data_IF_184051788186
#
_entry.id   IF_184051788186
#
_cell.length_a   1.000
_cell.length_b   1.000
_cell.length_c   1.000
_cell.angle_alpha   90.00
_cell.angle_beta   90.00
_cell.angle_gamma   90.00
#
_symmetry.space_group_name_H-M   'P 1'
#
loop_
_entity.id
_entity.type
_entity.pdbx_description
1 polymer ?
#
# COMPACT_ATOMS: atom_id res chain seq x y z
N UNK A 1 -9.03 27.92 -1.01
CA UNK A 1 -7.80 28.58 -1.69
C UNK A 1 -6.66 28.89 -0.81
N UNK A 2 -6.82 29.01 0.36
CA UNK A 2 -6.08 29.57 1.02
C UNK A 2 -4.85 28.92 2.12
N UNK A 3 -5.38 27.49 2.09
CA UNK A 3 -4.26 26.55 3.03
C UNK A 3 -2.95 25.98 2.00
N UNK A 4 -3.48 25.80 0.69
CA UNK A 4 -2.48 25.11 -0.39
C UNK A 4 -1.42 26.19 -1.08
N UNK A 5 -2.02 27.74 -0.86
CA UNK A 5 -0.82 28.21 -0.91
C UNK A 5 0.02 29.32 0.43
N UNK A 6 -0.29 28.51 1.36
CA UNK A 6 0.24 29.05 2.82
C UNK A 6 1.97 27.95 2.80
N UNK A 7 1.16 26.95 2.47
CA UNK A 7 2.16 25.74 2.49
C UNK A 7 3.84 25.83 1.92
N UNK A 8 4.77 26.23 2.31
CA UNK A 8 5.92 26.29 2.10
C UNK A 8 6.60 25.62 0.75
N UNK A 9 6.45 26.83 -0.48
CA UNK A 9 7.50 25.95 -1.57
C UNK A 9 8.95 26.42 -1.88
N UNK A 10 8.98 27.64 -0.30
CA UNK A 10 10.55 27.92 -0.66
C UNK A 10 11.22 26.78 0.44
N UNK A 11 11.79 26.16 0.09
CA UNK A 11 13.01 24.85 0.91
C UNK A 11 12.57 23.73 0.48
N UNK A 12 12.19 23.55 -0.90
CA UNK A 12 11.50 22.08 -0.92
C UNK A 12 12.37 20.55 -1.01
N UNK A 13 13.75 20.71 -0.83
CA UNK A 13 14.40 19.31 -1.13
C UNK A 13 15.25 19.60 0.23
N UNK A 14 15.35 19.25 1.16
CA UNK A 14 16.03 18.69 2.35
C UNK A 14 15.14 17.76 3.00
N UNK A 15 15.66 16.63 2.98
CA UNK A 15 14.86 15.23 3.79
C UNK A 15 13.91 15.32 4.81
N UNK A 16 14.33 16.82 5.42
CA UNK A 16 13.41 17.65 6.14
C UNK A 16 11.60 17.90 6.04
N UNK A 17 11.76 17.79 4.98
CA UNK A 17 10.17 18.45 4.62
C UNK A 17 9.47 17.53 4.48
N UNK A 18 9.80 16.34 4.06
CA UNK A 18 8.60 15.09 4.09
C UNK A 18 7.80 15.03 5.34
N UNK A 19 7.91 15.42 6.34
CA UNK A 19 7.96 15.23 7.71
C UNK A 19 6.67 16.70 7.90
N UNK A 20 6.64 17.13 6.79
CA UNK A 20 5.77 18.55 7.21
C UNK A 20 4.32 18.30 5.88
N UNK A 21 3.38 18.96 6.07
CA UNK A 21 2.27 19.05 5.31
C UNK A 21 2.66 20.02 4.08
N UNK A 22 3.06 19.18 2.94
CA UNK A 22 3.32 20.35 1.54
C UNK A 22 2.52 19.72 0.72
N UNK A 23 2.45 21.03 -0.49
CA UNK A 23 1.20 20.90 -0.81
C UNK A 23 0.72 19.78 -1.79
N UNK A 24 1.64 19.17 -2.12
CA UNK A 24 1.58 17.48 -2.25
C UNK A 24 1.07 16.34 -1.37
N UNK A 25 1.15 16.53 -0.35
CA UNK A 25 0.63 15.78 0.78
C UNK A 25 -0.52 16.44 0.88
N UNK A 26 -1.27 17.72 0.72
CA UNK A 26 -3.05 18.40 0.63
C UNK A 26 -3.29 17.47 -0.72
N UNK A 27 -2.87 17.40 -1.84
CA UNK A 27 -3.15 16.69 -2.64
C UNK A 27 -3.59 15.52 -3.09
N UNK A 28 -2.57 14.77 -2.44
CA UNK A 28 -2.66 13.52 -1.89
C UNK A 28 -4.61 13.09 -1.02
N UNK A 29 -3.96 13.97 -0.09
CA UNK A 29 -4.94 13.77 1.16
C UNK A 29 -6.37 14.38 0.43
N UNK A 30 -6.79 14.85 -0.23
CA UNK A 30 -7.82 15.43 -0.99
C UNK A 30 -8.57 14.48 -2.27
N UNK A 31 -7.55 13.46 -2.99
CA UNK A 31 -7.63 12.92 -3.82
C UNK A 31 -8.14 11.21 -2.88
N UNK A 32 -7.49 11.00 -1.75
CA UNK A 32 -7.85 9.75 -1.17
C UNK A 32 -9.48 10.26 -0.48
N UNK A 33 -9.82 10.91 -0.30
CA UNK A 33 -10.79 11.95 0.30
C UNK A 33 -11.67 11.63 -0.46
N UNK A 34 -11.84 12.58 -1.86
CA UNK A 34 -12.38 12.46 -2.93
C UNK A 34 -12.84 10.56 -3.58
N UNK A 35 -12.40 9.84 -3.38
CA UNK A 35 -12.20 8.38 -3.44
C UNK A 35 -13.30 7.81 -2.56
N UNK A 36 -13.06 8.27 -1.73
CA UNK A 36 -13.76 7.81 -0.36
C UNK A 36 -15.35 8.68 -0.37
N UNK A 37 -15.38 9.48 -0.77
CA UNK A 37 -16.76 10.67 -1.34
C UNK A 37 -17.62 10.02 -2.41
N UNK A 38 -16.56 9.32 -3.51
CA UNK A 38 -17.66 8.57 -4.32
C UNK A 38 -17.83 7.52 -3.78
N UNK A 39 -17.00 6.74 -3.45
CA UNK A 39 -17.67 5.42 -2.98
C UNK A 39 -18.62 5.75 -1.69
N UNK A 40 -18.72 6.59 -1.37
CA UNK A 40 -20.16 6.72 -0.23
C UNK A 40 -21.17 7.18 -1.30
N UNK A 41 -21.09 7.48 -1.92
CA UNK A 41 -21.80 8.86 -3.20
C UNK A 41 -23.06 7.26 -3.74
N UNK A 42 -22.03 6.32 -4.37
CA UNK A 42 -22.36 4.95 -4.83
C UNK A 42 -23.11 4.47 -3.81
N UNK A 43 -22.60 4.11 -2.93
CA UNK A 43 -23.08 3.06 -1.25
C UNK A 43 -24.86 3.76 -1.34
N UNK A 44 -24.39 5.33 -0.66
CA UNK A 44 -25.81 5.57 -0.24
C UNK A 44 -26.73 6.01 -1.24
N UNK A 45 -26.16 6.45 -2.44
CA UNK A 45 -27.23 6.75 -3.69
C UNK A 45 -27.87 5.42 -4.38
N UNK A 46 -27.43 4.35 -4.62
CA UNK A 46 -27.65 3.29 -5.58
C UNK A 46 -27.77 2.27 -4.87
N UNK A 47 -27.16 1.85 -3.63
CA UNK A 47 -27.49 0.37 -3.13
C UNK A 47 -27.91 0.71 -1.64
N UNK A 48 -28.22 1.76 -1.01
CA UNK A 48 -29.01 1.67 0.14
C UNK A 48 -30.01 3.08 0.23
N UNK A 49 -29.99 4.58 -0.79
CA UNK A 49 -30.74 5.03 -1.12
C UNK A 49 -31.72 6.13 -0.04
N UNK A 50 -30.61 6.18 1.09
CA UNK A 50 -30.68 6.54 2.65
C UNK A 50 -30.33 8.20 2.26
N UNK A 51 -29.09 8.11 1.51
CA UNK A 51 -28.73 9.95 1.62
C UNK A 51 -28.23 10.52 -0.05
N UNK A 52 -28.29 11.68 -0.14
CA UNK A 52 -28.18 12.73 -1.30
C UNK A 52 -26.93 13.03 -0.89
N UNK A 53 -25.72 12.89 -1.62
CA UNK A 53 -24.59 13.26 -1.88
C UNK A 53 -24.49 15.04 -2.39
N UNK A 54 -23.22 15.67 -2.02
CA UNK A 54 -23.48 17.31 -2.72
C UNK A 54 -23.31 17.11 -3.74
N UNK A 55 -22.61 15.57 -4.51
CA UNK A 55 -21.89 15.45 -6.03
C UNK A 55 -21.90 14.03 -6.09
N UNK A 56 -22.50 13.23 -7.93
CA UNK A 56 -21.95 12.15 -8.06
C UNK A 56 -20.91 11.69 -7.61
N UNK A 57 -21.16 10.61 -7.84
CA UNK A 57 -19.91 9.57 -7.36
C UNK A 57 -18.77 10.07 -8.75
N UNK A 58 -19.49 9.73 -10.21
CA UNK A 58 -18.00 10.14 -11.08
C UNK A 58 -17.35 11.77 -11.16
N UNK A 59 -18.65 12.60 -10.33
CA UNK A 59 -17.73 14.04 -10.09
C UNK A 59 -16.61 13.76 -9.10
N UNK A 60 -17.27 13.25 -8.15
CA UNK A 60 -15.69 12.97 -6.98
C UNK A 60 -14.84 12.32 -7.71
N UNK A 61 -14.69 11.09 -8.43
CA UNK A 61 -13.89 10.51 -9.23
C UNK A 61 -12.80 11.55 -10.25
N UNK A 62 -13.94 12.47 -10.65
CA UNK A 62 -13.29 13.26 -11.53
C UNK A 62 -12.48 14.59 -10.87
N UNK A 63 -12.73 14.88 -9.37
CA UNK A 63 -11.90 15.66 -8.46
C UNK A 63 -11.24 14.74 -7.69
N UNK A 64 -10.85 13.40 -7.72
CA UNK A 64 -9.66 12.77 -7.48
C UNK A 64 -8.69 12.64 -8.45
N UNK A 65 -9.29 12.12 -9.53
CA UNK A 65 -7.99 12.27 -10.76
C UNK A 65 -7.25 14.00 -11.04
N UNK A 66 -8.51 15.11 -10.97
CA UNK A 66 -7.65 16.43 -11.27
C UNK A 66 -6.41 16.44 -9.77
N UNK A 67 -6.51 15.71 -8.06
CA UNK A 67 -6.06 16.35 -7.29
C UNK A 67 -4.78 15.23 -7.33
N UNK A 68 -4.81 13.92 -7.85
CA UNK A 68 -3.94 13.57 -8.64
C UNK A 68 -2.90 14.06 -9.61
N UNK A 69 -3.88 14.38 -10.35
CA UNK A 69 -2.91 14.68 -11.56
C UNK A 69 -1.97 16.50 -10.93
N UNK A 70 -2.33 17.16 -10.10
CA UNK A 70 -1.98 18.48 -9.59
C UNK A 70 -0.86 18.11 -8.49
N UNK A 71 -0.60 16.91 -7.64
CA UNK A 71 0.43 16.67 -7.01
C UNK A 71 1.34 15.87 -8.12
N UNK A 72 1.44 15.16 -8.73
CA UNK A 72 2.01 14.11 -9.95
C UNK A 72 2.74 16.00 -10.62
N UNK A 73 2.22 16.45 -11.15
CA UNK A 73 2.78 17.24 -11.90
C UNK A 73 3.73 18.26 -10.94
N UNK A 74 3.41 18.53 -9.97
CA UNK A 74 3.96 19.52 -8.63
C UNK A 74 5.30 18.47 -8.49
N UNK A 75 5.19 17.04 -8.28
CA UNK A 75 6.36 16.31 -7.98
C UNK A 75 7.43 15.91 -8.98
N UNK A 76 6.35 15.90 -10.46
CA UNK A 76 7.60 15.81 -11.40
C UNK A 76 8.56 17.19 -12.26
N UNK A 77 7.92 18.84 -11.65
CA UNK A 77 8.26 20.01 -11.25
C UNK A 77 9.04 19.58 -10.71
N UNK A 78 9.34 19.39 -9.08
CA UNK A 78 10.04 19.20 -8.14
C UNK A 78 11.76 18.22 -8.77
N UNK A 79 11.12 17.36 -9.50
CA UNK A 79 12.39 16.66 -10.25
C UNK A 79 12.85 17.01 -11.31
N UNK A 80 12.09 17.64 -12.34
CA UNK A 80 13.06 18.39 -13.22
C UNK A 80 13.98 19.33 -12.26
N UNK A 81 13.52 20.38 -11.90
CA UNK A 81 13.81 21.30 -10.74
C UNK A 81 15.22 21.06 -10.09
N UNK A 82 14.99 19.68 -9.34
CA UNK A 82 16.43 19.33 -8.31
C UNK A 82 17.09 18.05 -8.51
N UNK A 83 16.13 16.98 -8.53
CA UNK A 83 16.66 15.60 -9.05
C UNK A 83 17.81 15.64 -10.53
N UNK A 84 16.82 16.37 -11.38
CA UNK A 84 17.16 16.13 -12.94
C UNK A 84 18.96 16.58 -13.36
N UNK A 85 19.77 15.07 -13.37
CA UNK A 85 20.82 15.52 -14.25
C UNK A 85 20.55 14.94 -15.33
N UNK A 86 21.17 15.87 -16.44
CA UNK A 86 20.94 15.97 -17.60
C UNK A 86 21.80 14.47 -18.23
N UNK A 87 22.39 13.33 -17.74
CA UNK A 87 22.84 12.17 -17.62
C UNK A 87 22.17 11.30 -17.78
N UNK A 88 21.44 11.18 -16.94
CA UNK A 88 20.17 10.29 -16.36
C UNK A 88 19.24 10.03 -17.39
N UNK A 89 19.06 8.77 -17.93
CA UNK A 89 17.37 8.99 -18.75
C UNK A 89 16.33 9.08 -17.80
N UNK A 90 15.64 9.58 -18.96
CA UNK A 90 14.34 10.52 -18.28
C UNK A 90 13.55 8.66 -18.40
N UNK A 91 12.90 8.15 -17.05
CA UNK A 91 12.47 7.15 -17.23
C UNK A 91 10.42 7.83 -17.05
N UNK A 92 9.47 6.79 -17.28
CA UNK A 92 8.26 7.20 -17.78
C UNK A 92 7.99 7.50 -16.16
N UNK A 93 7.16 8.55 -15.86
CA UNK A 93 6.82 9.05 -14.90
C UNK A 93 7.79 9.53 -13.85
N UNK A 94 8.80 9.67 -13.58
CA UNK A 94 10.16 10.23 -13.08
C UNK A 94 10.62 8.72 -12.25
N UNK A 95 10.27 7.91 -12.39
CA UNK A 95 10.06 6.81 -11.45
C UNK A 95 11.37 6.15 -10.94
N UNK A 96 11.96 5.90 -9.75
CA UNK A 96 13.01 5.52 -9.03
C UNK A 96 13.04 4.01 -10.17
N UNK A 97 14.27 3.73 -10.83
CA UNK A 97 14.37 1.85 -11.33
C UNK A 97 15.17 1.63 -10.48
N UNK A 98 15.19 -0.02 -10.79
CA UNK A 98 16.07 -1.20 -10.17
C UNK A 98 16.95 -0.89 -11.05
N UNK A 99 19.12 -0.75 -10.49
CA UNK A 99 19.25 -0.50 -10.75
C UNK A 99 20.22 -1.45 -10.72
N UNK A 100 21.49 -2.20 -11.06
CA UNK A 100 22.62 -3.13 -11.14
C UNK A 100 21.66 -4.62 -12.25
N UNK A 101 22.83 -5.99 -12.37
CA UNK A 101 22.31 -7.06 -13.26
C UNK A 101 21.44 -7.44 -12.88
N UNK A 102 20.89 -8.50 -13.73
CA UNK A 102 19.66 -9.55 -14.11
C UNK A 102 20.02 -10.18 -12.44
N UNK A 103 21.19 -10.85 -12.90
CA UNK A 103 21.87 -12.23 -11.59
C UNK A 103 21.89 -11.36 -10.41
N UNK A 104 21.86 -10.10 -10.12
CA UNK A 104 22.13 -9.49 -8.57
C UNK A 104 20.46 -9.03 -8.21
N UNK A 105 19.36 -8.86 -8.96
CA UNK A 105 17.92 -8.57 -9.41
C UNK A 105 16.71 -10.22 -8.52
N UNK A 106 17.78 -11.60 -9.10
CA UNK A 106 17.22 -12.96 -9.23
C UNK A 106 17.84 -13.27 -7.62
N UNK A 107 18.35 -12.42 -7.16
CA UNK A 107 18.98 -13.08 -5.90
C UNK A 107 18.42 -11.23 -4.84
N UNK A 108 16.93 -10.98 -5.52
CA UNK A 108 16.89 -10.03 -4.49
C UNK A 108 16.62 -8.91 -4.21
N UNK A 109 17.93 -8.28 -5.24
CA UNK A 109 18.58 -6.91 -4.58
C UNK A 109 17.73 -5.93 -5.37
N UNK A 110 17.46 -4.62 -4.66
CA UNK A 110 16.63 -3.65 -5.51
C UNK A 110 17.17 -2.29 -5.03
N UNK A 111 17.50 -1.76 -5.33
CA UNK A 111 18.45 -0.04 -5.55
C UNK A 111 16.61 0.48 -4.65
N UNK A 112 15.58 0.11 -5.38
CA UNK A 112 14.47 0.78 -5.73
C UNK A 112 13.89 0.71 -4.12
N UNK A 113 13.73 -0.78 -3.37
CA UNK A 113 13.75 -0.72 -1.92
C UNK A 113 14.66 -0.13 -0.79
N UNK A 114 16.20 -0.11 -1.58
CA UNK A 114 17.00 0.49 -0.82
C UNK A 114 16.85 2.00 -0.59
N UNK A 115 16.37 2.51 -1.03
CA UNK A 115 16.30 3.95 -1.38
C UNK A 115 15.26 4.36 -1.32
N UNK A 116 13.28 3.76 -1.43
CA UNK A 116 12.12 4.08 -0.37
C UNK A 116 12.28 3.40 0.97
N UNK A 117 12.47 2.61 1.09
CA UNK A 117 12.10 1.89 2.88
C UNK A 117 13.39 1.68 3.51
N UNK A 118 14.72 1.27 2.99
CA UNK A 118 16.02 1.28 3.45
C UNK A 118 16.48 2.86 3.73
N UNK A 119 16.13 3.73 3.01
CA UNK A 119 16.58 4.88 3.50
C UNK A 119 15.32 5.52 4.50
N UNK A 120 15.46 6.94 3.73
CA UNK A 120 14.04 8.08 4.30
C UNK A 120 14.20 9.05 3.65
N UNK A 121 13.33 9.80 3.79
CA UNK A 121 13.16 10.99 2.55
C UNK A 121 13.04 10.22 1.10
N UNK A 122 12.48 10.09 0.52
CA UNK A 122 12.94 9.54 -1.11
C UNK A 122 11.91 10.25 -1.65
N UNK A 123 12.67 10.65 -3.05
CA UNK A 123 12.14 11.46 -3.85
C UNK A 123 10.65 10.83 -4.64
N UNK A 124 10.22 9.63 -3.90
CA UNK A 124 8.96 9.33 -4.39
C UNK A 124 8.25 9.72 -3.49
N UNK A 125 7.90 10.01 -1.87
CA UNK A 125 7.62 9.66 -1.00
C UNK A 125 6.81 11.36 -1.30
N UNK A 126 5.33 11.63 -0.78
CA UNK A 126 4.97 12.72 -0.49
C UNK A 126 5.22 13.67 1.14
N UNK A 127 4.64 12.41 1.78
CA UNK A 127 4.49 12.68 3.19
C UNK A 127 4.60 11.42 4.38
N UNK A 128 6.16 11.91 4.98
CA UNK A 128 6.17 10.65 6.11
C UNK A 128 6.20 10.90 7.47
N UNK A 129 6.03 9.87 7.90
CA UNK A 129 6.23 10.39 9.58
C UNK A 129 7.51 10.26 10.04
N UNK A 130 7.92 11.01 10.45
CA UNK A 130 9.63 11.02 10.42
C UNK A 130 10.13 10.55 11.93
N UNK A 131 10.57 9.59 11.96
CA UNK A 131 11.03 8.67 12.85
C UNK A 131 12.70 9.09 13.48
N UNK A 132 12.83 9.23 14.83
CA UNK A 132 14.39 9.02 15.40
C UNK A 132 14.67 8.83 16.00
N UNK A 133 15.79 8.18 16.24
CA UNK A 133 16.23 7.04 17.71
C UNK A 133 16.29 7.06 18.82
N UNK A 134 16.68 9.08 18.79
CA UNK A 134 17.37 9.92 19.68
C UNK A 134 15.67 9.87 20.53
N UNK A 135 14.22 10.01 19.71
CA UNK A 135 13.39 10.19 20.61
C UNK A 135 12.50 9.06 20.80
N UNK A 136 13.34 8.23 21.14
CA UNK A 136 12.81 6.60 20.76
C UNK A 136 12.81 6.47 22.62
N UNK A 137 11.74 6.49 23.26
CA UNK A 137 11.88 5.23 24.67
C UNK A 137 11.58 3.88 24.05
N UNK A 138 12.37 3.02 24.94
CA UNK A 138 12.81 1.33 24.64
C UNK A 138 11.64 0.65 25.50
N UNK A 139 10.73 1.08 24.57
CA UNK A 139 9.66 0.78 24.69
C UNK A 139 8.52 -0.38 23.27
N UNK A 140 9.21 -0.05 22.34
CA UNK A 140 8.86 -0.75 21.20
C UNK A 140 8.02 -0.13 20.38
N UNK A 141 8.62 0.03 19.03
CA UNK A 141 7.57 0.67 17.85
C UNK A 141 6.80 -0.46 17.23
N UNK A 142 5.59 -0.18 17.00
CA UNK A 142 4.55 -1.10 16.79
C UNK A 142 4.63 -1.15 15.28
N UNK A 143 5.76 -0.61 14.73
CA UNK A 143 6.40 -0.97 13.03
C UNK A 143 7.16 -2.26 13.97
N UNK A 144 7.97 -1.98 14.39
CA UNK A 144 9.22 -3.18 14.50
C UNK A 144 8.34 -4.67 15.34
N UNK A 145 7.60 -3.85 16.35
CA UNK A 145 6.70 -5.40 16.90
C UNK A 145 6.16 -5.74 16.03
N UNK A 146 5.45 -5.10 14.88
CA UNK A 146 4.33 -6.05 14.02
C UNK A 146 5.15 -6.48 12.81
N UNK A 147 6.22 -5.81 12.09
CA UNK A 147 6.88 -6.74 11.13
C UNK A 147 8.10 -6.81 11.54
N UNK A 148 8.81 -6.73 12.58
CA UNK A 148 10.22 -7.13 13.07
C UNK A 148 10.65 -8.23 12.03
N UNK A 149 11.26 -8.29 11.75
CA UNK A 149 12.54 -9.88 11.14
C UNK A 149 13.66 -9.64 11.31
N UNK A 150 14.03 -10.49 12.10
CA UNK A 150 15.71 -10.34 12.78
C UNK A 150 15.79 -10.41 13.86
N UNK A 151 16.21 -11.47 14.70
CA UNK A 151 16.57 -11.31 16.17
C UNK A 151 15.86 -12.31 16.70
N UNK A 152 15.67 -12.51 18.13
CA UNK A 152 15.22 -13.73 18.78
C UNK A 152 13.47 -12.91 18.95
N UNK A 153 12.89 -12.09 18.31
CA UNK A 153 11.52 -11.88 18.08
C UNK A 153 11.00 -11.28 17.01
N UNK A 154 10.58 -12.48 16.17
CA UNK A 154 9.93 -12.29 14.71
C UNK A 154 8.69 -11.16 15.46
N UNK A 155 8.33 -10.54 14.04
CA UNK A 155 7.05 -9.57 14.27
C UNK A 155 5.84 -10.45 15.05
N UNK A 156 5.01 -10.06 14.48
CA UNK A 156 3.16 -10.74 15.22
C UNK A 156 2.82 -10.71 13.58
N UNK A 157 3.09 -10.11 12.52
CA UNK A 157 2.68 -10.42 11.29
C UNK A 157 3.26 -11.81 10.25
N UNK A 158 3.08 -12.46 10.15
CA UNK A 158 3.86 -14.14 9.05
C UNK A 158 3.10 -14.05 7.90
N UNK A 159 4.00 -14.02 6.86
CA UNK A 159 3.12 -13.65 5.72
C UNK A 159 2.48 -15.56 5.10
N UNK A 160 1.64 -15.78 4.88
CA UNK A 160 0.83 -16.85 4.39
C UNK A 160 1.62 -17.28 2.96
N UNK A 161 2.79 -18.38 2.75
CA UNK A 161 3.84 -18.42 1.82
C UNK A 161 3.07 -18.91 0.73
N UNK A 162 2.02 -19.17 0.74
CA UNK A 162 0.70 -18.98 -0.15
C UNK A 162 0.29 -17.73 -1.09
N UNK A 163 0.23 -17.09 -0.35
CA UNK A 163 -0.28 -15.54 -0.39
C UNK A 163 1.01 -14.64 -1.63
N UNK A 164 2.02 -14.99 -1.35
CA UNK A 164 2.92 -14.59 -2.37
C UNK A 164 3.00 -14.88 -3.48
N UNK A 165 3.18 -16.18 -3.54
CA UNK A 165 2.50 -16.87 -5.14
C UNK A 165 1.69 -16.72 -5.88
N UNK A 166 0.32 -16.01 -5.29
CA UNK A 166 -0.99 -15.47 -5.41
C UNK A 166 -0.89 -14.53 -5.98
N UNK A 167 0.12 -13.50 -5.69
CA UNK A 167 -0.11 -12.10 -5.93
C UNK A 167 1.16 -11.85 -6.73
N UNK A 168 2.13 -11.97 -7.12
CA UNK A 168 3.52 -11.94 -7.58
C UNK A 168 3.86 -13.18 -8.54
N UNK A 169 4.13 -12.85 -9.94
CA UNK A 169 4.72 -13.59 -10.66
C UNK A 169 5.99 -14.03 -10.65
N UNK A 170 6.63 -14.98 -11.04
CA UNK A 170 8.07 -15.47 -9.85
C UNK A 170 9.09 -14.61 -10.59
N UNK A 171 8.97 -13.53 -11.59
CA UNK A 171 9.93 -12.72 -12.03
C UNK A 171 9.22 -11.68 -11.97
N UNK A 172 8.77 -11.27 -10.26
CA UNK A 172 8.63 -9.76 -9.42
C UNK A 172 9.11 -9.99 -8.32
N UNK A 173 10.47 -8.77 -8.49
CA UNK A 173 11.36 -8.58 -7.85
C UNK A 173 10.68 -8.30 -5.94
N UNK A 174 9.93 -8.15 -6.30
CA UNK A 174 8.69 -7.20 -4.78
C UNK A 174 8.77 -8.57 -3.80
N UNK A 175 8.11 -9.98 -4.34
CA UNK A 175 8.21 -11.13 -3.33
C UNK A 175 9.46 -11.15 -2.85
N UNK A 176 10.66 -10.79 -2.97
CA UNK A 176 11.96 -11.17 -2.39
C UNK A 176 12.64 -9.95 -1.66
N UNK A 177 11.92 -8.50 -2.42
CA UNK A 177 12.50 -7.51 -1.68
C UNK A 177 11.79 -6.90 0.14
N UNK A 178 10.07 -7.32 -0.45
CA UNK A 178 9.12 -7.37 0.48
C UNK A 178 9.36 -8.03 1.29
N UNK A 179 9.30 -9.27 1.67
CA UNK A 179 9.00 -10.45 2.98
C UNK A 179 11.11 -10.63 2.80
N UNK A 180 10.99 -11.81 3.67
CA UNK A 180 11.99 -12.59 4.22
C UNK A 180 11.48 -13.98 5.06
N UNK A 181 12.45 -14.59 4.21
CA UNK A 181 12.47 -16.20 5.14
C UNK A 181 13.38 -16.16 6.30
N UNK A 182 12.60 -16.43 7.48
CA UNK A 182 13.43 -16.90 8.14
C UNK A 182 13.62 -18.25 9.47
N UNK A 183 14.47 -18.67 9.33
CA UNK A 183 14.64 -19.79 9.53
C UNK A 183 15.51 -19.60 11.34
N UNK A 184 14.28 -20.14 12.30
CA UNK A 184 14.68 -19.64 14.20
C UNK A 184 16.17 -21.01 14.09
N UNK A 185 17.71 -20.84 14.59
CA UNK A 185 18.02 -21.38 14.99
C UNK A 185 17.52 -22.04 16.45
N UNK A 186 18.19 -22.88 17.07
CA UNK A 186 17.41 -23.78 18.36
C UNK A 186 18.27 -22.59 19.42
N UNK A 187 19.71 -21.98 18.98
CA UNK A 187 20.12 -20.96 20.07
C UNK A 187 20.29 -20.18 19.89
N UNK A 188 18.79 -19.36 18.87
CA UNK A 188 18.17 -18.23 18.93
C UNK A 188 19.36 -17.37 17.69
N UNK A 189 20.20 -17.99 16.84
CA UNK A 189 20.58 -17.27 15.98
C UNK A 189 20.19 -17.76 14.70
N UNK A 190 20.37 -17.01 13.64
CA UNK A 190 19.79 -16.78 12.12
C UNK A 190 20.36 -17.46 11.46
N UNK A 191 20.15 -18.66 10.79
CA UNK A 191 20.57 -18.74 9.46
C UNK A 191 20.27 -19.57 8.45
N UNK A 192 20.41 -18.79 7.53
CA UNK A 192 19.67 -19.22 6.34
C UNK A 192 19.97 -20.94 5.49
N UNK A 193 20.17 -21.77 6.72
CA UNK A 193 20.87 -22.93 5.90
C UNK A 193 19.96 -24.17 7.03
N UNK A 194 19.07 -24.68 6.23
CA UNK A 194 18.64 -26.28 6.16
C UNK A 194 18.62 -26.57 7.50
N UNK A 195 17.63 -26.66 8.51
CA UNK A 195 17.31 -27.11 9.34
C UNK A 195 15.68 -27.29 9.70
N UNK A 196 15.28 -28.13 9.93
CA UNK A 196 13.56 -28.87 9.68
C UNK A 196 12.59 -28.08 10.65
N UNK A 197 12.72 -26.76 10.95
CA UNK A 197 11.99 -26.14 11.39
C UNK A 197 11.25 -25.22 10.43
N UNK A 198 9.93 -24.81 10.49
CA UNK A 198 8.62 -24.28 9.75
C UNK A 198 9.77 -23.13 9.46
N UNK A 199 10.29 -22.81 8.21
CA UNK A 199 10.36 -21.62 7.08
C UNK A 199 9.04 -20.87 7.44
N UNK A 200 9.04 -19.59 8.23
CA UNK A 200 8.35 -18.72 8.23
C UNK A 200 8.69 -16.87 7.77
N UNK A 201 8.10 -16.97 6.62
CA UNK A 201 7.97 -15.30 5.84
C UNK A 201 7.47 -14.43 6.60
N UNK A 202 8.85 -13.52 7.12
CA UNK A 202 8.15 -12.31 7.88
C UNK A 202 8.06 -10.90 6.87
N UNK A 203 7.68 -9.80 6.60
CA UNK A 203 7.75 -8.36 6.40
C UNK A 203 8.92 -8.00 6.12
N UNK A 204 9.58 -7.46 5.08
CA UNK A 204 10.69 -6.68 5.43
C UNK A 204 10.82 -5.52 4.94
N UNK A 205 9.38 -5.23 3.82
CA UNK A 205 9.35 -4.09 3.91
C UNK A 205 9.04 -3.13 5.70
N UNK A 206 9.92 -2.14 5.72
CA UNK A 206 10.41 -1.16 6.84
C UNK A 206 11.54 -1.60 7.66
N UNK A 207 11.65 -3.13 7.88
CA UNK A 207 12.26 -3.64 8.23
C UNK A 207 14.24 -4.17 8.12
N UNK A 208 14.21 -3.88 6.85
CA UNK A 208 15.44 -4.09 6.14
C UNK A 208 15.72 -2.77 5.75
N UNK A 209 17.18 -2.01 5.87
CA UNK A 209 17.81 -1.04 5.51
C UNK A 209 18.65 -1.26 4.26
N UNK A 210 18.75 -2.64 3.70
CA UNK A 210 19.44 -3.28 2.11
C UNK A 210 19.05 -4.53 1.85
N UNK A 211 18.48 -4.52 0.68
CA UNK A 211 18.06 -6.35 -0.19
C UNK A 211 19.24 -6.93 -0.29
N UNK A 212 20.28 -6.47 -0.29
CA UNK A 212 22.09 -7.07 -0.22
C UNK A 212 23.16 -6.63 0.27
N UNK A 213 24.03 -6.99 0.68
CA UNK A 213 25.13 -6.17 1.07
C UNK A 213 26.13 -6.28 0.17
N UNK A 214 26.36 -7.37 -0.71
CA UNK A 214 27.31 -7.55 -1.73
C UNK A 214 26.99 -8.24 -2.93
N UNK A 215 28.11 -8.07 -4.05
CA UNK A 215 27.90 -8.56 -5.24
C UNK A 215 28.84 -9.95 -4.84
N UNK A 216 28.02 -11.32 -5.33
CA UNK A 216 28.35 -12.23 -5.46
C UNK A 216 27.08 -13.68 -4.40
N UNK A 217 27.98 -14.35 -4.19
CA UNK A 217 26.94 -15.53 -3.61
C UNK A 217 26.57 -15.17 -2.16
N UNK A 218 26.38 -14.38 -1.46
CA UNK A 218 26.52 -14.17 -0.34
C UNK A 218 25.48 -12.63 -0.30
N UNK A 219 24.77 -13.15 -0.59
CA UNK A 219 23.39 -11.24 -0.80
C UNK A 219 23.24 -11.58 0.84
N UNK A 220 24.08 -10.73 1.44
CA UNK A 220 22.84 -11.10 3.12
C UNK A 220 22.39 -9.57 3.44
N UNK A 221 21.18 -9.46 3.52
CA UNK A 221 20.30 -8.33 3.74
C UNK A 221 20.79 -7.77 5.62
N UNK A 222 20.50 -6.41 5.54
CA UNK A 222 20.79 -5.75 6.67
C UNK A 222 19.43 -5.35 7.06
N UNK A 223 19.35 -5.38 8.39
CA UNK A 223 18.16 -5.41 9.21
C UNK A 223 18.44 -4.16 10.22
N UNK A 224 17.41 -3.48 10.71
CA UNK A 224 17.16 -2.25 11.60
C UNK A 224 17.21 -2.94 13.27
N UNK A 225 18.05 -2.80 13.74
CA UNK A 225 18.31 -3.50 15.25
C UNK A 225 16.70 -3.07 15.77
N UNK A 226 16.31 -3.77 16.67
CA UNK A 226 14.95 -3.94 17.31
C UNK A 226 14.75 -2.55 18.18
N UNK A 227 15.81 -1.95 19.09
CA UNK A 227 16.14 -1.04 19.96
C UNK A 227 16.52 0.75 19.34
N UNK A 228 16.46 0.09 18.11
CA UNK A 228 17.29 1.44 17.38
C UNK A 228 16.49 1.46 15.97
N UNK A 229 15.05 1.27 16.22
CA UNK A 229 14.44 1.28 14.87
C UNK A 229 14.11 2.73 14.28
N UNK A 230 14.84 2.93 13.21
CA UNK A 230 14.78 4.31 12.86
C UNK A 230 13.81 4.45 11.33
N UNK A 231 12.79 3.37 10.99
CA UNK A 231 12.34 3.76 9.55
C UNK A 231 10.66 4.55 9.57
N UNK A 232 11.29 5.72 8.91
CA UNK A 232 10.10 6.29 8.88
C UNK A 232 8.64 5.73 8.16
N UNK A 233 8.03 5.70 8.19
CA UNK A 233 6.50 5.28 8.13
C UNK A 233 6.18 6.47 7.16
N UNK A 234 5.76 5.65 5.04
CA UNK A 234 5.13 6.23 4.32
C UNK A 234 3.99 6.62 4.77
N UNK A 235 3.60 7.99 4.36
CA UNK A 235 1.63 7.87 4.07
C UNK A 235 1.45 8.29 3.37
N UNK A 236 1.74 8.75 2.40
CA UNK A 236 1.95 9.21 0.70
C UNK A 236 2.87 8.69 -0.13
N UNK A 237 3.17 7.94 -1.03
CA UNK A 237 4.57 8.16 -1.93
C UNK A 237 3.70 8.23 -3.71
N UNK A 238 4.68 8.27 -4.58
CA UNK A 238 4.09 8.87 -6.15
C UNK A 238 3.47 7.88 -6.56
N UNK A 239 3.68 6.35 -6.37
CA UNK A 239 2.85 5.40 -7.23
C UNK A 239 2.01 5.13 -6.43
N UNK A 240 1.62 5.64 -5.22
CA UNK A 240 0.01 5.52 -4.34
C UNK A 240 -0.91 6.33 -4.91
N UNK A 241 -0.42 7.64 -5.18
CA UNK A 241 -0.98 8.36 -6.44
C UNK A 241 -1.28 8.30 -7.81
N UNK A 242 -0.47 7.59 -8.34
CA UNK A 242 -0.10 7.24 -9.54
C UNK A 242 -1.21 6.16 -10.00
N UNK A 243 -1.62 5.21 -8.91
CA UNK A 243 -2.35 3.97 -9.18
C UNK A 243 -3.84 4.93 -8.69
N UNK A 244 -4.40 5.88 -7.49
CA UNK A 244 -5.25 5.92 -7.10
C UNK A 244 -5.92 6.91 -8.23
N UNK A 245 -4.93 7.60 -9.09
CA UNK A 245 -5.35 8.28 -10.24
C UNK A 245 -6.20 6.96 -11.48
N UNK A 246 -5.45 6.27 -11.86
CA UNK A 246 -5.69 5.19 -12.42
C UNK A 246 -7.13 4.56 -11.87
N UNK A 247 -6.99 4.04 -10.78
CA UNK A 247 -8.41 3.52 -10.18
C UNK A 247 -9.84 4.26 -10.15
N UNK A 248 -9.08 6.20 -10.32
CA UNK A 248 -10.55 7.26 -9.95
C UNK A 248 -10.97 6.90 -11.52
N UNK A 249 -10.08 6.90 -12.70
CA UNK A 249 -10.26 6.87 -13.94
C UNK A 249 -10.99 5.94 -14.60
N UNK A 250 -11.47 4.84 -13.97
CA UNK A 250 -11.66 3.86 -14.08
C UNK A 250 -12.96 3.44 -13.17
N UNK A 251 -13.12 4.03 -12.07
CA UNK A 251 -14.25 3.62 -11.66
C UNK A 251 -15.27 4.40 -11.70
N UNK A 252 -14.87 5.40 -12.68
CA UNK A 252 -16.51 6.12 -13.37
C UNK A 252 -17.25 5.63 -14.07
N UNK A 253 -18.85 5.64 -14.11
CA UNK A 253 -19.38 5.13 -15.52
C UNK A 253 -19.51 4.95 -16.87
N UNK A 254 -18.51 5.79 -17.41
CA UNK A 254 -18.12 5.33 -18.57
C UNK A 254 -16.21 5.97 -18.71
N UNK A 255 -15.52 5.75 -19.07
CA UNK A 255 -13.74 5.86 -19.36
C UNK A 255 -13.60 5.89 -20.71
N UNK A 256 -13.05 7.30 -21.20
CA UNK A 256 -12.67 6.86 -22.72
C UNK A 256 -11.57 5.84 -22.69
N UNK A 257 -11.30 5.45 -23.95
CA UNK A 257 -10.27 4.94 -24.45
C UNK A 257 -8.74 5.46 -24.04
N UNK A 258 -8.57 7.01 -23.99
CA UNK A 258 -7.43 7.52 -23.79
C UNK A 258 -7.30 7.42 -22.02
N UNK A 259 -8.32 7.77 -21.44
CA UNK A 259 -8.14 7.66 -19.93
C UNK A 259 -7.73 6.09 -19.54
N UNK A 260 -8.50 5.17 -20.17
CA UNK A 260 -7.97 3.66 -19.89
C UNK A 260 -6.75 3.21 -20.30
N UNK A 261 -6.06 4.02 -21.47
CA UNK A 261 -4.96 3.84 -21.79
C UNK A 261 -3.74 4.66 -21.08
N UNK A 262 -4.28 5.87 -20.27
CA UNK A 262 -3.82 6.37 -19.62
C UNK A 262 -3.32 5.46 -18.29
N UNK A 263 -4.37 5.17 -17.54
CA UNK A 263 -4.50 3.92 -16.33
C UNK A 263 -3.84 2.95 -17.01
N UNK A 264 -3.39 2.57 -17.34
CA UNK A 264 -2.59 1.35 -18.13
C UNK A 264 -1.38 1.27 -18.48
N UNK A 265 -0.86 2.75 -18.60
CA UNK A 265 0.75 3.41 -19.04
C UNK A 265 0.71 3.24 -17.35
N UNK A 266 0.61 4.31 -16.57
CA UNK A 266 0.72 4.54 -15.15
C UNK A 266 0.96 2.93 -14.41
N UNK A 267 -0.10 2.36 -14.91
CA UNK A 267 -0.26 0.48 -13.95
C UNK A 267 1.51 0.31 -14.80
N UNK A 268 1.20 -0.25 -15.89
CA UNK A 268 2.25 -0.59 -16.56
C UNK A 268 3.59 -0.19 -16.11
N UNK A 269 4.23 1.04 -16.15
CA UNK A 269 5.07 1.88 -15.48
C UNK A 269 5.83 1.14 -14.02
N UNK A 270 4.72 1.35 -13.12
CA UNK A 270 4.78 0.76 -11.91
C UNK A 270 5.55 -0.74 -12.10
N UNK A 271 5.37 -1.94 -12.49
CA UNK A 271 4.53 -2.79 -12.76
C UNK A 271 6.39 -3.07 -13.20
N UNK A 272 6.55 -2.35 -14.51
CA UNK A 272 7.81 -2.65 -14.93
C UNK A 272 9.03 -2.76 -14.30
N UNK A 273 9.09 -1.91 -13.42
CA UNK A 273 10.37 -1.30 -12.47
C UNK A 273 10.61 -2.24 -11.75
N UNK A 274 9.67 -3.39 -11.37
CA UNK A 274 9.80 -4.78 -9.99
C UNK A 274 10.34 -5.56 -10.93
N UNK A 275 10.09 -6.04 -12.49
CA UNK A 275 10.61 -7.20 -13.30
C UNK A 275 12.29 -7.63 -12.74
N UNK A 276 12.50 -8.55 -12.63
CA UNK A 276 13.92 -8.86 -12.70
C UNK A 276 14.43 -8.80 -13.76
N UNK A 277 14.05 -9.14 -14.91
CA UNK A 277 14.48 -9.24 -16.37
C UNK A 277 13.45 -8.38 -16.82
N UNK A 278 14.22 -6.86 -17.34
CA UNK A 278 13.00 -6.33 -18.43
C UNK A 278 13.29 -5.99 -19.38
N UNK A 279 14.46 -6.66 -19.86
CA UNK A 279 14.44 -7.35 -21.52
C UNK A 279 13.65 -8.35 -21.75
N UNK A 280 13.15 -9.27 -21.23
CA UNK A 280 11.96 -10.13 -21.51
C UNK A 280 10.52 -9.44 -22.01
N UNK A 281 10.78 -9.37 -23.55
CA UNK A 281 9.27 -9.06 -23.97
C UNK A 281 8.15 -9.63 -23.96
N UNK A 282 8.09 -10.96 -23.53
CA UNK A 282 6.93 -11.80 -23.35
C UNK A 282 6.28 -11.67 -22.10
N UNK A 283 6.66 -11.86 -21.15
CA UNK A 283 6.24 -11.38 -19.77
C UNK A 283 5.99 -9.84 -19.46
N UNK A 284 6.21 -8.70 -20.64
CA UNK A 284 5.29 -7.59 -20.50
C UNK A 284 4.09 -7.20 -20.55
N UNK A 285 3.06 -6.46 -19.73
CA UNK A 285 2.21 -5.91 -19.55
C UNK A 285 1.72 -5.32 -21.69
N UNK A 286 0.25 -6.39 -22.13
CA UNK A 286 0.30 -5.90 -23.04
C UNK A 286 -0.97 -4.80 -23.26
N UNK A 287 -1.19 -3.49 -23.71
CA UNK A 287 -2.32 -3.02 -23.92
C UNK A 287 -3.82 -3.74 -24.47
N UNK A 288 -3.44 -4.08 -25.49
CA UNK A 288 -3.99 -4.94 -26.32
C UNK A 288 -5.14 -6.07 -25.34
N UNK A 289 -4.33 -6.71 -24.11
CA UNK A 289 -5.46 -7.39 -23.09
C UNK A 289 -6.22 -7.05 -21.97
N UNK A 290 -6.24 -5.66 -22.14
CA UNK A 290 -6.72 -4.48 -20.78
C UNK A 290 -6.95 -3.35 -21.73
N UNK A 291 -8.02 -3.32 -23.13
CA UNK A 291 -8.58 -2.65 -23.82
C UNK A 291 -10.26 -1.78 -22.78
N UNK A 292 -10.84 -3.35 -22.10
CA UNK A 292 -11.93 -3.20 -21.62
C UNK A 292 -11.59 -1.84 -20.46
N UNK A 293 -12.44 -1.56 -19.74
CA UNK A 293 -12.39 -0.51 -18.78
C UNK A 293 -12.61 -1.54 -17.59
N UNK A 294 -13.44 -2.80 -17.22
CA UNK A 294 -13.14 -3.31 -16.14
C UNK A 294 -12.07 -4.27 -16.06
N UNK A 295 -11.37 -5.14 -17.07
CA UNK A 295 -10.43 -5.89 -17.02
C UNK A 295 -8.77 -4.22 -16.64
N UNK A 296 -8.89 -3.17 -17.14
CA UNK A 296 -8.02 -2.37 -17.03
C UNK A 296 -8.36 -1.91 -15.26
N UNK A 297 -9.23 -2.03 -14.55
CA UNK A 297 -9.79 -1.59 -13.53
C UNK A 297 -8.93 -2.93 -12.38
N UNK A 298 -9.34 -4.33 -12.79
CA UNK A 298 -9.02 -4.97 -11.78
C UNK A 298 -7.21 -5.62 -12.19
N UNK A 299 -6.81 -5.11 -13.21
CA UNK A 299 -4.98 -4.75 -12.98
C UNK A 299 -4.48 -3.62 -12.58
N UNK A 300 -5.17 -2.64 -12.44
CA UNK A 300 -5.08 -1.47 -11.31
C UNK A 300 -5.09 -1.70 -9.64
N UNK A 301 -6.14 -2.26 -9.57
CA UNK A 301 -6.30 -2.75 -8.37
C UNK A 301 -5.64 -4.06 -8.00
N UNK A 302 -5.07 -4.90 -8.79
CA UNK A 302 -3.98 -5.95 -8.43
C UNK A 302 -2.63 -5.33 -8.25
N UNK A 303 -2.19 -4.73 -9.17
CA UNK A 303 -1.15 -3.57 -9.02
C UNK A 303 -0.50 -2.79 -7.47
N UNK A 304 -2.39 -1.94 -7.14
CA UNK A 304 -2.12 -1.80 -6.14
C UNK A 304 -1.90 -2.49 -4.81
N UNK A 305 -2.49 -3.73 -4.79
CA UNK A 305 -1.88 -5.13 -3.52
C UNK A 305 -0.27 -5.51 -3.81
N UNK A 306 -0.11 -5.31 -5.00
CA UNK A 306 1.58 -5.76 -5.30
C UNK A 306 2.08 -4.80 -4.78
N UNK A 307 2.21 -3.42 -5.08
CA UNK A 307 2.67 -2.63 -4.85
C UNK A 307 2.78 -2.15 -3.19
N UNK A 308 1.46 -1.82 -2.90
CA UNK A 308 0.73 -1.12 -1.30
C UNK A 308 1.19 -2.13 -0.71
N UNK A 309 1.47 -3.31 -0.28
CA UNK A 309 0.83 -4.37 0.21
C UNK A 309 2.18 -4.00 1.65
N UNK A 310 1.98 -4.29 2.82
CA UNK A 310 2.43 -3.98 3.88
C UNK A 310 2.28 -2.36 4.45
N UNK A 311 1.48 -1.63 3.85
CA UNK A 311 1.55 0.02 3.94
C UNK A 311 0.36 0.25 4.65
N UNK A 312 -0.59 -0.66 5.11
CA UNK A 312 -1.93 -0.26 5.95
C UNK A 312 -3.12 0.05 4.76
N UNK A 313 -2.97 -0.18 3.37
CA UNK A 313 -3.83 0.41 2.35
C UNK A 313 -4.60 -0.39 2.04
N UNK A 314 -4.39 -2.36 2.28
CA UNK A 314 -5.31 -2.99 2.01
C UNK A 314 -6.68 -3.02 2.30
N UNK A 315 -6.86 -2.90 3.68
CA UNK A 315 -8.17 -2.83 4.47
C UNK A 315 -9.32 -1.83 4.05
N UNK A 316 -8.33 -0.40 3.90
CA UNK A 316 -9.63 0.61 3.26
C UNK A 316 -9.68 0.55 1.32
N UNK A 317 -9.23 -0.21 0.52
CA UNK A 317 -9.55 -0.29 -0.77
C UNK A 317 -10.51 -1.44 -0.78
N UNK A 318 -10.13 -2.76 0.01
CA UNK A 318 -11.08 -3.38 0.32
C UNK A 318 -12.68 -2.52 0.41
N UNK A 319 -12.76 -1.84 1.21
CA UNK A 319 -13.89 -1.69 2.44
C UNK A 319 -14.34 -0.77 1.44
N UNK A 320 -13.66 0.51 0.21
CA UNK A 320 -13.85 1.23 -0.82
C UNK A 320 -14.72 0.37 -1.95
N UNK A 321 -13.70 -1.05 -2.45
CA UNK A 321 -14.77 -2.22 -2.70
C UNK A 321 -15.93 -2.34 -2.79
N UNK A 322 -16.35 -2.39 -1.35
CA UNK A 322 -17.62 -3.21 -0.98
C UNK A 322 -18.80 -2.20 -0.69
N UNK A 323 -18.56 -1.17 -0.49
CA UNK A 323 -18.98 0.31 -0.71
C UNK A 323 -19.24 0.63 -2.39
N UNK A 324 -18.60 0.48 -3.16
CA UNK A 324 -19.29 0.50 -4.63
C UNK A 324 -20.11 -1.07 -5.10
N UNK A 325 -20.45 -1.62 -4.64
CA UNK A 325 -20.91 -2.75 -4.87
C UNK A 325 -20.03 -4.04 -5.53
N UNK A 326 -19.12 -3.46 -5.17
CA UNK A 326 -18.08 -4.76 -6.01
C UNK A 326 -18.10 -6.22 -5.27
N UNK A 327 -17.80 -7.60 -5.84
CA UNK A 327 -17.69 -8.62 -5.14
C UNK A 327 -16.10 -8.77 -4.52
N UNK A 328 -16.14 -8.31 -3.41
CA UNK A 328 -14.79 -8.36 -2.54
C UNK A 328 -14.67 -10.04 -1.51
N UNK A 329 -15.19 -10.90 -2.09
CA UNK A 329 -15.38 -12.63 -1.14
C UNK A 329 -13.59 -12.66 -1.50
N UNK A 330 -13.20 -12.50 -3.02
CA UNK A 330 -11.60 -13.35 -2.94
C UNK A 330 -10.79 -12.35 -2.31
N UNK A 331 -10.96 -11.73 -1.32
CA UNK A 331 -9.69 -10.80 -0.44
C UNK A 331 -10.04 -11.65 0.67
N UNK A 332 -10.84 -12.84 1.21
CA UNK A 332 -11.46 -13.50 2.36
C UNK A 332 -11.42 -14.86 1.99
N UNK A 333 -11.54 -15.17 0.59
CA UNK A 333 -11.76 -17.11 0.56
C UNK A 333 -10.41 -17.88 0.33
N UNK A 334 -9.41 -17.48 0.67
CA UNK A 334 -8.09 -17.53 0.99
C UNK A 334 -8.20 -18.73 2.35
N UNK A 335 -7.81 -19.61 2.83
CA UNK A 335 -7.86 -20.27 4.24
C UNK A 335 -6.97 -19.50 4.84
N UNK A 336 -7.62 -18.85 5.82
CA UNK A 336 -7.01 -18.51 7.65
C UNK A 336 -7.51 -19.73 8.22
N UNK A 337 -6.61 -19.96 8.73
CA UNK A 337 -6.39 -20.81 9.65
C UNK A 337 -7.97 -21.60 10.44
N UNK A 338 -8.30 -22.09 10.14
CA UNK A 338 -9.75 -22.55 10.92
C UNK A 338 -11.06 -22.13 10.62
N UNK A 339 -10.78 -21.32 9.50
CA UNK A 339 -12.67 -20.71 8.84
C UNK A 339 -12.73 -20.98 8.07
N UNK A 340 -13.90 -21.72 7.62
CA UNK A 340 -14.21 -22.09 6.23
C UNK A 340 -15.10 -20.61 5.24
N UNK A 341 -15.04 -21.20 4.43
CA UNK A 341 -15.19 -19.92 3.14
C UNK A 341 -16.67 -19.31 3.14
N UNK A 342 -17.59 -19.93 3.68
CA UNK A 342 -19.27 -19.98 4.30
C UNK A 342 -19.02 -19.10 5.09
N UNK A 343 -18.41 -19.34 6.18
CA UNK A 343 -18.58 -18.74 7.67
C UNK A 343 -17.96 -17.50 7.33
N UNK A 344 -16.82 -17.20 6.08
CA UNK A 344 -16.28 -15.89 5.64
C UNK A 344 -17.29 -15.04 5.01
N UNK A 345 -17.70 -15.70 3.94
CA UNK A 345 -19.08 -15.18 3.49
C UNK A 345 -19.99 -14.62 4.26
N UNK A 346 -20.41 -15.29 5.17
CA UNK A 346 -21.62 -15.40 5.99
C UNK A 346 -21.15 -14.15 6.68
N UNK A 347 -19.99 -13.96 7.63
CA UNK A 347 -19.65 -12.39 8.36
C UNK A 347 -19.56 -11.29 7.46
N UNK A 348 -18.83 -11.86 6.31
CA UNK A 348 -18.75 -10.34 5.07
C UNK A 348 -20.09 -9.89 4.13
N UNK A 349 -21.13 -10.70 4.48
CA UNK A 349 -22.58 -10.09 3.50
C UNK A 349 -23.35 -8.54 3.78
N UNK A 350 -22.44 -8.34 4.79
CA UNK A 350 -23.12 -6.71 5.25
C UNK A 350 -21.68 -5.76 4.91
N UNK A 351 -22.33 -5.13 4.61
CA UNK A 351 -21.13 -3.61 4.70
C UNK A 351 -21.10 -3.21 6.05
N UNK A 352 -21.53 -3.31 6.84
CA UNK A 352 -21.11 -3.19 8.54
C UNK A 352 -19.69 -3.98 9.20
N UNK A 353 -20.33 -5.45 8.52
CA UNK A 353 -19.29 -6.12 9.00
C UNK A 353 -17.38 -5.45 8.51
N UNK A 354 -16.88 -4.66 7.34
CA UNK A 354 -15.53 -3.81 7.07
C UNK A 354 -15.47 -2.41 8.07
N UNK A 355 -16.46 -2.36 9.03
CA UNK A 355 -15.95 -1.67 10.08
C UNK A 355 -15.95 -2.25 11.53
N UNK A 356 -15.10 -1.07 11.74
CA UNK A 356 -14.87 -1.48 13.40
C UNK A 356 -15.81 -1.51 14.61
N UNK A 357 -16.34 -2.00 14.79
CA UNK A 357 -17.03 -2.53 16.47
C UNK A 357 -16.42 -0.95 17.14
N UNK A 358 -17.78 -0.18 17.74
CA UNK A 358 -17.78 1.15 18.51
C UNK A 358 -17.34 0.57 20.28
N UNK A 359 -16.25 1.01 20.66
CA UNK A 359 -15.91 0.04 21.71
C UNK A 359 -17.24 0.43 23.07
N UNK A 360 -17.23 -0.21 23.74
CA UNK A 360 -18.30 -0.59 24.55
C UNK A 360 -18.33 0.70 25.69
N UNK A 361 -17.01 0.88 25.91
CA UNK A 361 -17.19 1.73 27.28
C UNK A 361 -17.49 3.23 26.22
N UNK A 362 -17.44 3.86 24.78
CA UNK A 362 -18.09 4.76 24.10
C UNK A 362 -19.72 4.86 23.99
N UNK A 363 -20.31 3.77 23.74
CA UNK A 363 -21.31 3.68 23.91
C UNK A 363 -22.27 3.85 25.16
N UNK A 364 -21.53 3.17 26.46
CA UNK A 364 -21.80 3.53 27.83
C UNK A 364 -22.07 5.01 28.29
N UNK A 365 -21.17 5.72 27.69
CA UNK A 365 -21.03 7.07 27.76
C UNK A 365 -21.83 7.92 26.81
N UNK A 366 -22.18 7.73 25.67
CA UNK A 366 -22.92 7.94 24.84
C UNK A 366 -24.08 6.91 24.46
N UNK A 367 -25.44 7.03 24.90
CA UNK A 367 -26.35 6.18 24.57
C UNK A 367 -27.44 6.27 23.13
N UNK A 368 -26.72 7.56 22.65
CA UNK A 368 -27.12 7.74 21.13
C UNK A 368 -26.69 7.19 20.41
N UNK A 369 -25.00 6.33 20.54
CA UNK A 369 -24.37 6.01 19.96
C UNK A 369 -25.29 3.82 19.67
N UNK A 370 -25.56 3.80 18.51
CA UNK A 370 -25.93 2.02 18.42
C UNK A 370 -24.74 1.66 18.05
N UNK A 371 -24.51 0.20 17.92
CA UNK A 371 -23.40 -0.55 17.56
C UNK A 371 -23.43 -0.80 16.14
N UNK A 372 -22.29 -1.04 15.13
CA UNK A 372 -22.67 -1.89 13.90
C UNK A 372 -22.69 -3.19 13.87
N UNK A 373 -24.23 -3.28 13.19
CA UNK A 373 -25.20 -4.01 12.75
C UNK A 373 -24.18 -5.78 12.79
N UNK A 374 -23.16 -5.95 12.49
CA UNK A 374 -22.16 -7.25 12.30
C UNK A 374 -21.76 -7.39 13.88
N UNK A 375 -21.50 -6.37 14.41
CA UNK A 375 -20.86 -6.25 15.73
C UNK A 375 -22.00 -6.10 16.93
N UNK A 376 -23.04 -6.50 16.91
CA UNK A 376 -24.23 -6.96 17.88
C UNK A 376 -24.40 -8.11 18.55
N UNK A 377 -23.44 -8.80 19.13
CA UNK A 377 -23.73 -9.90 19.67
C UNK A 377 -24.95 -10.60 19.95
N UNK A 378 -25.30 -11.76 19.40
CA UNK A 378 -25.80 -12.25 19.97
C UNK A 378 -26.51 -12.40 21.46
N UNK A 379 -25.73 -12.14 22.17
CA UNK A 379 -25.72 -12.24 23.77
C UNK A 379 -26.77 -10.59 23.85
N UNK A 380 -27.08 -9.68 23.44
CA UNK A 380 -27.89 -8.96 24.08
C UNK A 380 -29.13 -9.51 24.35
N UNK A 381 -29.34 -10.27 24.52
CA UNK A 381 -30.42 -11.10 25.17
C UNK A 381 -30.94 -11.07 26.65
N UNK A 382 -29.66 -10.47 27.41
CA UNK A 382 -29.24 -10.56 28.82
C UNK A 382 -29.10 -9.64 29.53
N UNK A 383 -29.27 -8.43 28.42
CA UNK A 383 -29.39 -7.00 29.47
C UNK A 383 -30.49 -6.17 29.38
N UNK A 384 -31.56 -6.78 29.09
CA UNK A 384 -33.02 -5.90 29.18
C UNK A 384 -33.60 -6.86 30.36
N UNK A 385 -33.02 -7.74 31.38
CA UNK A 385 -33.64 -7.72 32.76
C UNK A 385 -32.50 -7.73 33.93
N UNK A 386 -31.71 -5.95 34.27
CA UNK A 386 -31.59 -6.33 35.32
C UNK A 386 -31.67 -4.80 35.53
#
# INVERSE_FOLDING_TARGET
EDASTKVLLSGINTAQNLGYVTTNAVYALMADVNMWQAAFAKYYVEIDGTYTPEHTADEYYDMAVENCQKGLDSMDKIHNEFYFNKNEKSYAYNLLQNTGEVEDREKGYSSVYETIFGGKNSRESIFEFQIDDSNYSKGGNGIAAAYGAGGNNGGMYVVQENWLSEIYEDDDLRQYAFTTKYVPNPDGSSSDTGTNAPVETFVAKYTAKSTATSYGASATRTYRANDSYDANWIVYRKTDIMLMKAEALLSRSVASEDEIKEAFNMTEAINKRWRMDTTDIDNELKYNDYVEQRKCLELVRDERVRELCFEGRRWYDIVRMALQGEDTSFSYKKKRHGVDDEEMLRRYNHISAYFMPIAKNEIRFNPLLEQNKSCKSSDNSEIEQN
#
